data_IF_958540371071
#
_entry.id   IF_958540371071
#
_cell.length_a   1.000
_cell.length_b   1.000
_cell.length_c   1.000
_cell.angle_alpha   90.00
_cell.angle_beta   90.00
_cell.angle_gamma   90.00
#
_symmetry.space_group_name_H-M   'P 1'
#
loop_
_entity.id
_entity.type
_entity.pdbx_description
1 polymer ?
#
# COMPACT_ATOMS: atom_id res chain seq x y z
N UNK A 1 15.61 -19.92 -6.41
CA UNK A 1 15.68 -18.83 -5.29
C UNK A 1 14.76 -19.41 -4.27
N UNK A 2 15.32 -19.65 -2.73
CA UNK A 2 14.81 -20.00 -1.78
C UNK A 2 14.08 -18.63 -1.51
N UNK A 3 12.73 -19.09 -1.72
CA UNK A 3 12.06 -17.61 -1.40
C UNK A 3 11.13 -17.44 -0.04
N UNK A 4 11.54 -18.54 0.53
CA UNK A 4 11.27 -18.89 2.19
C UNK A 4 12.40 -18.65 3.40
N UNK A 5 12.52 -17.59 4.02
CA UNK A 5 13.41 -16.93 4.73
C UNK A 5 13.09 -17.86 6.62
N UNK A 6 11.82 -18.15 6.71
CA UNK A 6 11.52 -18.18 8.12
C UNK A 6 10.25 -18.80 8.18
N UNK A 7 9.82 -20.01 8.04
CA UNK A 7 8.67 -20.91 8.26
C UNK A 7 7.93 -20.83 9.95
N UNK A 8 7.38 -20.42 10.43
CA UNK A 8 6.64 -20.74 11.67
C UNK A 8 5.16 -21.27 12.00
N UNK A 9 5.24 -22.38 11.97
CA UNK A 9 4.23 -23.24 11.96
C UNK A 9 3.35 -22.93 10.64
N UNK A 10 2.10 -22.23 10.59
CA UNK A 10 1.30 -22.46 9.21
C UNK A 10 1.58 -21.42 8.65
N UNK A 11 2.53 -20.22 8.73
CA UNK A 11 2.77 -19.15 7.97
C UNK A 11 4.37 -18.89 7.36
N UNK A 12 4.20 -19.33 6.20
CA UNK A 12 5.72 -18.81 5.34
C UNK A 12 5.81 -17.42 5.10
N UNK A 13 7.06 -16.71 5.59
CA UNK A 13 7.34 -15.72 5.68
C UNK A 13 8.19 -15.88 3.65
N UNK A 14 7.46 -15.15 3.28
CA UNK A 14 7.85 -14.91 2.01
C UNK A 14 8.98 -14.28 1.85
N UNK A 15 10.51 -14.14 1.31
CA UNK A 15 11.10 -13.06 1.43
C UNK A 15 11.20 -11.56 0.47
N UNK A 16 9.88 -12.30 -0.41
CA UNK A 16 9.51 -10.55 -1.73
C UNK A 16 8.48 -10.24 -0.49
N UNK A 17 8.19 -10.41 0.50
CA UNK A 17 7.15 -9.44 1.49
C UNK A 17 7.50 -8.90 2.32
N UNK A 18 8.79 -9.65 2.87
CA UNK A 18 10.00 -9.22 3.98
C UNK A 18 10.64 -7.57 3.22
N UNK A 19 11.04 -8.17 2.13
CA UNK A 19 11.49 -6.84 1.25
C UNK A 19 10.75 -5.84 0.86
N UNK A 20 9.64 -6.07 0.67
CA UNK A 20 8.34 -5.21 0.50
C UNK A 20 8.30 -3.87 2.05
N UNK A 21 8.08 -4.95 3.15
CA UNK A 21 7.98 -4.27 4.27
C UNK A 21 8.97 -3.58 4.91
N UNK A 22 10.38 -3.87 4.43
CA UNK A 22 11.52 -3.15 5.02
C UNK A 22 11.51 -1.84 3.85
N UNK A 23 11.04 -2.11 2.59
CA UNK A 23 11.02 -1.17 1.69
C UNK A 23 10.23 0.21 1.68
N UNK A 24 8.95 -0.42 2.30
CA UNK A 24 8.28 0.58 2.80
C UNK A 24 8.68 1.28 4.24
N UNK A 25 8.93 0.35 4.93
CA UNK A 25 9.74 1.41 6.31
C UNK A 25 11.21 2.36 5.34
N UNK A 26 11.56 1.73 4.94
CA UNK A 26 12.76 3.14 4.52
C UNK A 26 12.11 4.35 3.88
N UNK A 27 10.99 4.14 2.82
CA UNK A 27 9.99 5.42 2.46
C UNK A 27 9.82 6.14 3.51
N UNK A 28 8.59 5.69 4.31
CA UNK A 28 8.10 6.37 5.43
C UNK A 28 9.31 7.21 6.10
N UNK A 29 10.50 6.51 6.47
CA UNK A 29 11.68 6.95 7.27
C UNK A 29 11.91 8.26 6.71
N UNK A 30 12.21 8.16 5.10
CA UNK A 30 12.80 8.85 4.07
C UNK A 30 12.25 10.06 4.13
N UNK A 31 10.55 10.18 3.89
CA UNK A 31 8.91 10.69 3.79
C UNK A 31 8.96 11.63 4.83
N UNK A 32 9.49 10.94 6.10
CA UNK A 32 9.48 11.41 7.64
C UNK A 32 10.45 12.68 7.93
N UNK A 33 11.96 12.79 7.36
CA UNK A 33 12.53 13.08 7.65
C UNK A 33 12.63 14.23 6.40
N UNK A 34 12.11 13.88 4.78
CA UNK A 34 12.02 14.81 4.57
C UNK A 34 11.03 16.15 4.47
N UNK A 35 9.89 15.72 5.33
CA UNK A 35 8.81 16.61 6.03
C UNK A 35 9.48 17.60 6.47
N UNK A 36 9.96 17.04 7.71
CA UNK A 36 10.54 17.67 8.78
C UNK A 36 11.66 19.04 7.89
N UNK A 37 12.39 18.63 7.09
CA UNK A 37 13.09 19.49 6.14
C UNK A 37 12.09 20.56 5.56
N UNK A 38 11.14 20.10 5.17
CA UNK A 38 9.89 21.37 4.17
C UNK A 38 8.81 21.81 5.03
N UNK A 39 9.10 21.76 6.08
CA UNK A 39 7.96 22.10 7.04
C UNK A 39 7.10 21.46 7.52
N UNK A 40 6.87 20.21 7.12
CA UNK A 40 5.49 19.73 6.66
C UNK A 40 5.30 18.29 8.15
N UNK A 41 4.35 18.12 8.22
CA UNK A 41 4.02 17.40 9.38
C UNK A 41 4.05 15.53 9.23
N UNK A 42 5.04 15.44 10.14
CA UNK A 42 5.58 13.62 9.95
C UNK A 42 4.18 13.01 10.30
N UNK A 43 3.69 13.30 11.38
CA UNK A 43 2.19 12.64 11.84
C UNK A 43 1.36 12.69 10.36
N UNK A 44 1.13 13.71 9.42
CA UNK A 44 0.50 13.22 8.29
C UNK A 44 1.18 12.06 7.92
N UNK A 45 2.39 12.55 7.30
CA UNK A 45 2.90 10.94 6.46
C UNK A 45 2.71 9.60 7.01
N UNK A 46 2.84 9.69 7.39
CA UNK A 46 2.87 8.21 8.83
C UNK A 46 0.82 7.73 8.63
N UNK A 47 -0.02 8.64 8.71
CA UNK A 47 -1.17 8.62 9.10
C UNK A 47 -1.76 8.24 7.35
N UNK A 48 -1.26 9.34 6.44
CA UNK A 48 -0.91 8.66 4.96
C UNK A 48 -0.64 7.77 4.39
N UNK A 49 0.22 7.25 4.92
CA UNK A 49 1.03 5.91 4.06
C UNK A 49 0.36 4.97 5.07
N UNK A 50 -0.20 4.47 5.86
CA UNK A 50 -1.62 3.70 6.50
C UNK A 50 -2.45 3.32 6.17
N UNK A 51 -2.57 5.06 5.63
CA UNK A 51 -4.25 4.47 4.96
C UNK A 51 -4.10 4.10 3.53
N UNK A 52 -2.95 4.66 3.01
CA UNK A 52 -2.86 4.61 1.58
C UNK A 52 -2.77 2.90 1.27
N UNK A 53 -1.92 2.35 2.27
CA UNK A 53 -2.07 0.64 2.34
C UNK A 53 -2.54 0.11 2.50
N UNK A 54 -3.61 0.59 3.19
CA UNK A 54 -4.95 -0.01 3.47
C UNK A 54 -5.87 -0.41 2.73
N UNK A 55 -6.33 0.83 1.66
CA UNK A 55 -6.72 1.52 0.90
C UNK A 55 -6.73 0.46 -0.17
N UNK A 56 -4.91 0.65 -0.88
CA UNK A 56 -4.28 -0.03 -1.81
C UNK A 56 -4.18 -1.68 -1.64
N UNK A 57 -4.25 -2.23 -0.61
CA UNK A 57 -4.63 -3.55 -0.58
C UNK A 57 -6.24 -3.88 -0.91
N UNK A 58 -7.20 -3.17 -0.34
CA UNK A 58 -8.46 -3.34 -0.81
C UNK A 58 -9.02 -2.74 -2.56
N UNK A 59 -8.38 -1.93 -2.66
CA UNK A 59 -8.23 -1.30 -4.25
C UNK A 59 -7.69 -2.68 -5.29
N UNK A 60 -6.43 -3.03 -4.66
CA UNK A 60 -5.61 -4.26 -5.35
C UNK A 60 -6.89 -5.91 -5.99
N UNK A 61 -7.54 -5.52 -4.56
CA UNK A 61 -8.41 -6.84 -4.67
C UNK A 61 -9.63 -6.67 -4.80
N UNK A 62 -10.54 -5.55 -4.92
CA UNK A 62 -11.58 -5.03 -5.48
C UNK A 62 -11.45 -4.97 -6.85
N UNK A 63 -10.28 -4.49 -7.62
CA UNK A 63 -10.16 -4.61 -9.19
C UNK A 63 -9.63 -5.95 -9.50
N UNK A 64 -9.22 -6.71 -8.94
CA UNK A 64 -8.85 -7.97 -8.97
C UNK A 64 -10.62 -8.62 -9.38
N UNK A 65 -11.39 -8.69 -8.03
CA UNK A 65 -13.05 -9.02 -8.38
C UNK A 65 -13.17 -8.79 -10.14
N UNK A 66 -12.99 -7.41 -9.94
CA UNK A 66 -13.86 -6.73 -11.22
C UNK A 66 -13.19 -7.21 -12.55
N UNK A 67 -12.25 -7.77 -12.12
CA UNK A 67 -10.90 -8.01 -13.83
C UNK A 67 -11.57 -9.65 -13.93
N UNK A 68 -11.27 -10.58 -12.84
CA UNK A 68 -11.65 -11.67 -13.27
C UNK A 68 -13.00 -12.21 -12.31
N UNK A 69 -14.21 -10.98 -12.78
CA UNK A 69 -15.00 -11.42 -12.13
C UNK A 69 -16.06 -13.00 -12.74
N UNK A 70 -15.59 -13.24 -13.84
CA UNK A 70 -16.07 -14.86 -14.74
C UNK A 70 -15.01 -15.83 -13.35
N UNK A 71 -13.70 -15.88 -13.18
CA UNK A 71 -13.01 -16.89 -12.58
C UNK A 71 -13.56 -16.94 -10.94
N UNK A 72 -14.11 -15.71 -10.76
CA UNK A 72 -14.34 -15.28 -9.04
C UNK A 72 -15.87 -15.82 -8.80
N UNK A 73 -16.84 -15.67 -10.00
CA UNK A 73 -18.25 -16.62 -10.14
C UNK A 73 -17.77 -17.49 -10.24
N UNK A 74 -16.79 -18.96 -10.91
CA UNK A 74 -16.69 -19.61 -10.49
C UNK A 74 -16.53 -20.76 -9.59
N UNK A 75 -15.64 -20.13 -8.47
CA UNK A 75 -14.69 -20.50 -7.34
C UNK A 75 -15.05 -19.03 -6.59
N UNK A 76 -16.21 -19.06 -5.52
CA UNK A 76 -16.15 -17.79 -4.86
C UNK A 76 -15.31 -18.05 -3.78
N UNK A 77 -14.54 -18.82 -3.06
CA UNK A 77 -13.81 -19.36 -2.51
C UNK A 77 -12.32 -18.36 -2.88
N UNK A 78 -11.64 -18.06 -4.03
CA UNK A 78 -10.90 -17.27 -4.40
C UNK A 78 -10.57 -16.22 -4.04
N UNK A 79 -12.06 -15.38 -3.53
CA UNK A 79 -11.93 -14.01 -3.40
C UNK A 79 -11.42 -14.07 -1.73
N UNK A 80 -11.24 -14.99 -0.90
CA UNK A 80 -11.02 -14.96 0.35
C UNK A 80 -9.59 -15.75 0.38
N UNK A 81 -9.59 -16.35 -0.44
CA UNK A 81 -8.09 -16.61 -0.52
C UNK A 81 -6.73 -15.94 -0.72
N UNK A 82 -5.60 -15.92 -0.07
CA UNK A 82 -4.61 -15.16 -0.10
C UNK A 82 -3.96 -14.38 -1.70
N UNK A 83 -4.52 -15.13 -2.72
CA UNK A 83 -4.22 -14.87 -4.05
C UNK A 83 -5.24 -14.09 -4.93
N UNK A 84 -4.44 -13.58 -6.14
CA UNK A 84 -5.48 -12.53 -6.85
C UNK A 84 -5.27 -11.00 -6.47
N UNK A 85 -4.29 -10.23 -6.47
CA UNK A 85 -4.49 -8.68 -6.59
C UNK A 85 -3.57 -8.42 -7.75
N UNK A 86 -4.86 -7.25 -8.17
CA UNK A 86 -4.19 -6.67 -9.17
C UNK A 86 -3.46 -4.85 -8.70
N UNK A 87 -1.96 -4.91 -8.87
CA UNK A 87 -1.27 -3.53 -8.46
C UNK A 87 -2.00 -2.22 -9.19
N UNK A 88 -2.74 -2.02 -10.18
CA UNK A 88 -3.12 -1.19 -10.82
C UNK A 88 -4.23 -0.62 -9.76
N UNK A 89 -5.03 -2.44 -9.10
CA UNK A 89 -6.58 -1.67 -8.18
C UNK A 89 -5.59 -0.76 -6.71
N UNK A 90 -4.37 -1.40 -6.15
CA UNK A 90 -3.81 -1.02 -5.39
C UNK A 90 -3.10 0.62 -5.70
N UNK A 91 -2.54 0.76 -6.69
CA UNK A 91 -2.13 2.09 -6.55
C UNK A 91 -3.29 3.39 -6.91
N UNK A 92 -4.80 2.47 -7.93
CA UNK A 92 -6.04 3.75 -7.74
C UNK A 92 -5.96 3.91 -6.54
N UNK A 93 -6.40 2.84 -6.11
CA UNK A 93 -6.93 2.79 -4.14
C UNK A 93 -5.63 3.62 -2.68
N UNK A 94 -4.92 3.62 -3.16
CA UNK A 94 -3.84 4.09 -2.53
C UNK A 94 -3.83 6.01 -2.86
N UNK A 95 -4.27 6.11 -4.00
CA UNK A 95 -4.18 7.82 -4.73
C UNK A 95 -5.28 8.18 -4.16
N UNK A 96 -6.66 7.54 -4.31
CA UNK A 96 -7.95 7.80 -3.83
C UNK A 96 -7.94 8.39 -2.20
N UNK A 97 -7.50 7.23 -1.95
CA UNK A 97 -7.38 6.95 -0.07
C UNK A 97 -6.83 8.59 0.11
N UNK A 98 -4.98 8.74 -0.30
CA UNK A 98 -4.49 10.04 -0.03
C UNK A 98 -5.16 11.46 -0.15
N UNK A 99 -6.05 11.54 -1.20
CA UNK A 99 -6.47 12.37 -1.96
C UNK A 99 -7.82 12.35 -1.07
N UNK A 100 -8.67 11.87 -0.53
CA UNK A 100 -9.77 11.98 0.69
C UNK A 100 -9.03 11.86 1.76
N UNK A 101 -8.36 11.31 2.61
CA UNK A 101 -7.56 12.04 3.84
C UNK A 101 -6.62 13.53 3.85
N UNK A 102 -6.04 14.05 2.38
CA UNK A 102 -5.42 15.10 2.58
C UNK A 102 -7.04 16.58 2.56
N UNK A 103 -7.72 15.97 2.14
CA UNK A 103 -8.91 16.89 2.20
C UNK A 103 -9.73 16.89 3.12
N UNK A 104 -10.10 15.88 4.13
CA UNK A 104 -10.16 15.71 5.55
C UNK A 104 -9.49 16.59 6.22
N UNK A 105 -8.06 16.23 6.50
CA UNK A 105 -6.84 16.89 6.83
C UNK A 105 -6.98 18.04 6.70
N UNK A 106 -7.47 18.95 5.70
CA UNK A 106 -7.34 20.32 5.11
C UNK A 106 -5.82 20.82 4.54
N UNK A 107 -5.42 19.70 4.21
CA UNK A 107 -3.91 20.04 3.83
C UNK A 107 -3.34 19.80 2.29
N UNK A 108 -2.65 20.57 1.99
CA UNK A 108 -2.53 20.28 0.52
C UNK A 108 -1.95 19.12 0.33
N UNK A 109 -2.41 18.38 -0.75
CA UNK A 109 -2.22 16.96 -1.00
C UNK A 109 -1.05 16.77 -2.56
N UNK A 110 -1.06 18.09 -3.06
CA UNK A 110 0.52 18.28 -4.16
C UNK A 110 1.43 18.19 -2.99
N UNK A 111 1.71 18.89 -2.17
CA UNK A 111 2.90 19.08 -1.33
C UNK A 111 2.88 17.67 -0.86
N UNK A 112 1.91 17.29 -0.19
CA UNK A 112 2.66 15.90 0.41
C UNK A 112 2.81 14.78 -0.45
N UNK A 113 2.42 14.69 -1.78
CA UNK A 113 2.41 13.94 -2.85
C UNK A 113 4.11 13.90 -3.79
N UNK A 114 4.12 15.59 -4.28
CA UNK A 114 5.45 15.92 -4.02
C UNK A 114 6.98 15.15 -3.00
N UNK A 115 6.48 15.24 -2.03
CA UNK A 115 7.05 14.68 -0.89
C UNK A 115 7.64 13.51 -0.80
N UNK A 116 6.41 12.63 -1.34
CA UNK A 116 6.33 10.94 -1.23
C UNK A 116 6.95 10.59 -2.91
N UNK A 117 6.79 11.35 -3.87
CA UNK A 117 7.57 10.42 -4.66
C UNK A 117 8.59 10.26 -5.08
N UNK A 118 9.88 10.56 -4.27
CA UNK A 118 10.72 10.25 -4.24
C UNK A 118 11.63 8.87 -3.15
N UNK A 119 10.43 8.53 -2.69
CA UNK A 119 10.39 8.13 -1.59
C UNK A 119 9.52 6.40 -1.34
N UNK A 120 9.04 6.74 -2.73
CA UNK A 120 8.35 5.13 -3.46
C UNK A 120 8.67 4.31 -4.29
N UNK A 121 8.53 3.11 -3.67
CA UNK A 121 9.51 2.01 -3.62
C UNK A 121 8.56 1.00 -4.75
#
# INVERSE_FOLDING_TARGET
MYNDIFTIAPVTIHGYGLSIAVGVLAAVLLASFRAKRKNLSSDIVYSLTLICLLAGFVGAKLLFVIVEFKAVLQKPIEIISGSGFVIYGGIIGGIIAALIYCRMKKVSFLRYFDLLIPSVV
#
